data_IF_394879960182
#
_entry.id   IF_394879960182
#
_cell.length_a   1.000
_cell.length_b   1.000
_cell.length_c   1.000
_cell.angle_alpha   90.00
_cell.angle_beta   90.00
_cell.angle_gamma   90.00
#
_symmetry.space_group_name_H-M   'P 1'
#
loop_
_entity.id
_entity.type
_entity.pdbx_description
1 polymer ?
#
# COMPACT_ATOMS: atom_id res chain seq x y z
N UNK A 1 5.09 12.06 -20.41
CA UNK A 1 5.67 10.76 -19.54
C UNK A 1 4.29 9.71 -19.83
N UNK A 2 4.46 8.59 -20.63
CA UNK A 2 3.00 7.90 -20.18
C UNK A 2 3.30 7.12 -19.43
N UNK A 3 2.19 7.74 -18.32
CA UNK A 3 1.03 6.96 -17.02
C UNK A 3 1.08 5.40 -17.77
N UNK A 4 1.28 4.39 -17.07
CA UNK A 4 0.26 3.02 -17.04
C UNK A 4 -0.66 3.55 -17.27
N UNK A 5 -1.70 4.70 -16.51
CA UNK A 5 -3.27 4.53 -16.98
C UNK A 5 -3.99 5.39 -18.07
N UNK A 6 -2.60 5.71 -19.22
CA UNK A 6 -2.65 6.21 -20.13
C UNK A 6 -1.71 5.53 -21.95
N UNK A 7 -1.74 4.63 -21.79
CA UNK A 7 -1.01 4.05 -22.11
C UNK A 7 -1.28 3.29 -23.64
N UNK A 8 -1.91 4.19 -24.93
CA UNK A 8 -2.46 3.97 -26.00
C UNK A 8 -2.61 2.38 -26.46
N UNK A 9 -1.67 2.32 -26.73
CA UNK A 9 -1.35 1.08 -27.21
C UNK A 9 -1.87 -0.55 -26.64
N UNK A 10 -2.40 -0.40 -25.31
CA UNK A 10 -3.24 -1.62 -24.34
C UNK A 10 -4.31 -2.40 -25.12
N UNK A 11 -3.80 -3.24 -25.80
CA UNK A 11 -4.58 -4.42 -26.49
C UNK A 11 -5.68 -5.53 -25.43
N UNK A 12 -6.67 -5.24 -25.01
CA UNK A 12 -7.77 -6.63 -24.09
C UNK A 12 -7.10 -7.41 -23.95
N UNK A 13 -6.59 -8.38 -22.70
CA UNK A 13 -7.38 -8.10 -21.45
C UNK A 13 -6.16 -6.79 -21.00
N UNK A 14 -6.94 -6.21 -20.49
CA UNK A 14 -6.30 -4.87 -19.62
C UNK A 14 -5.57 -5.91 -17.48
N UNK A 15 -6.04 -7.42 -18.01
CA UNK A 15 -5.20 -8.11 -16.32
C UNK A 15 -4.22 -7.47 -16.04
N UNK A 16 -4.56 -6.98 -14.88
CA UNK A 16 -3.01 -6.54 -13.71
C UNK A 16 -3.15 -5.14 -13.99
N UNK A 17 -3.34 -4.33 -15.05
CA UNK A 17 -3.50 -2.74 -14.99
C UNK A 17 -3.98 -2.13 -13.97
N UNK A 18 -3.58 -1.15 -14.00
CA UNK A 18 -4.29 0.17 -12.98
C UNK A 18 -5.37 1.02 -13.83
N UNK A 19 -6.67 0.67 -13.94
CA UNK A 19 -7.11 1.70 -15.00
C UNK A 19 -8.13 2.65 -14.20
N UNK A 20 -8.33 3.79 -14.90
CA UNK A 20 -9.78 4.72 -14.10
C UNK A 20 -11.08 3.73 -14.40
N UNK A 21 -11.88 3.99 -12.93
CA UNK A 21 -13.10 3.03 -13.85
C UNK A 21 -14.32 4.40 -13.39
N UNK A 22 -15.49 4.47 -14.19
CA UNK A 22 -16.80 5.35 -13.66
C UNK A 22 -17.56 4.35 -13.44
N UNK A 23 -18.21 4.86 -12.07
CA UNK A 23 -19.17 4.39 -11.63
C UNK A 23 -20.16 4.62 -12.29
N UNK A 24 -21.26 4.04 -12.80
CA UNK A 24 -22.89 3.94 -13.22
C UNK A 24 -23.42 3.88 -12.79
N UNK A 25 -23.68 2.74 -11.73
CA UNK A 25 -24.84 2.42 -10.71
C UNK A 25 -24.61 1.84 -9.18
N UNK A 26 -24.89 1.64 -8.31
CA UNK A 26 -24.74 0.75 -7.09
C UNK A 26 -26.20 -0.23 -7.04
N UNK A 27 -25.35 -1.61 -7.16
CA UNK A 27 -26.23 -2.47 -6.76
C UNK A 27 -25.92 -3.61 -5.50
N UNK A 28 -26.92 -4.78 -4.93
CA UNK A 28 -26.46 -5.54 -4.23
C UNK A 28 -25.02 -6.07 -4.64
N UNK A 29 -24.49 -6.74 -5.63
CA UNK A 29 -23.12 -7.32 -6.21
C UNK A 29 -21.93 -6.14 -6.06
N UNK A 30 -22.18 -4.68 -5.71
CA UNK A 30 -21.35 -3.62 -6.30
C UNK A 30 -21.37 -3.14 -6.79
N UNK A 31 -20.02 -2.15 -7.42
CA UNK A 31 -20.62 -0.96 -8.26
C UNK A 31 -20.20 -1.52 -10.00
N UNK A 32 -21.29 -0.96 -10.56
CA UNK A 32 -20.71 -1.32 -12.33
C UNK A 32 -20.63 -0.06 -12.68
N UNK A 33 -19.34 -0.51 -13.25
CA UNK A 33 -18.77 0.35 -13.72
C UNK A 33 -18.16 0.77 -15.33
N UNK A 34 -17.59 1.71 -15.88
CA UNK A 34 -17.19 1.35 -17.15
C UNK A 34 -15.68 2.00 -17.39
N UNK A 35 -15.16 1.38 -17.81
CA UNK A 35 -13.80 1.61 -18.30
C UNK A 35 -13.26 1.60 -19.47
N UNK A 36 -12.37 2.84 -20.04
CA UNK A 36 -12.27 3.69 -21.06
C UNK A 36 -11.00 3.17 -21.92
N UNK A 37 -10.76 2.05 -22.64
CA UNK A 37 -9.12 2.10 -23.53
C UNK A 37 -8.40 3.84 -23.27
N UNK A 38 -7.57 3.93 -22.97
CA UNK A 38 -6.78 5.39 -23.05
C UNK A 38 -6.49 5.65 -25.32
N UNK A 39 -6.26 4.61 -25.48
CA UNK A 39 -5.50 4.73 -27.24
C UNK A 39 -6.94 4.80 -27.96
N UNK A 40 -8.30 4.16 -27.97
CA UNK A 40 -9.36 3.40 -28.51
C UNK A 40 -10.46 4.52 -28.37
N UNK A 41 -10.49 4.78 -27.16
CA UNK A 41 -11.72 5.43 -26.00
C UNK A 41 -13.16 4.16 -26.56
N UNK A 42 -12.30 2.99 -26.37
CA UNK A 42 -13.72 1.65 -26.37
C UNK A 42 -14.08 1.40 -24.96
N UNK A 43 -15.33 1.37 -24.57
CA UNK A 43 -15.65 0.90 -23.38
C UNK A 43 -15.66 -0.58 -23.41
N UNK A 44 -15.22 -0.40 -22.00
CA UNK A 44 -15.57 -1.65 -21.17
C UNK A 44 -16.32 -1.31 -20.00
N UNK A 45 -17.41 -2.86 -19.84
CA UNK A 45 -18.06 -2.75 -18.87
C UNK A 45 -17.57 -4.00 -17.51
N UNK A 46 -17.72 -2.72 -16.48
CA UNK A 46 -16.74 -3.38 -14.98
C UNK A 46 -17.40 -3.60 -14.33
N UNK A 47 -16.83 -4.52 -12.76
CA UNK A 47 -18.06 -4.78 -11.66
C UNK A 47 -16.87 -4.67 -10.92
N UNK A 48 -16.94 -3.51 -9.63
CA UNK A 48 -15.83 -3.28 -8.68
C UNK A 48 -16.79 -3.70 -7.46
N UNK A 49 -16.29 -5.23 -7.10
CA UNK A 49 -17.34 -5.57 -5.89
C UNK A 49 -17.53 -5.49 -4.38
N UNK A 50 -18.73 -5.00 -4.06
CA UNK A 50 -19.24 -4.78 -2.40
C UNK A 50 -17.82 -5.14 -1.76
N UNK A 51 -17.43 -5.99 -1.51
CA UNK A 51 -16.74 -7.04 -0.38
C UNK A 51 -15.22 -5.87 -0.73
N UNK A 52 -14.90 -5.84 -1.33
CA UNK A 52 -13.68 -4.87 -1.71
C UNK A 52 -13.89 -3.66 -1.05
N UNK A 53 -14.82 -2.67 -1.65
CA UNK A 53 -15.09 -1.21 -1.28
C UNK A 53 -15.65 -1.91 0.51
N UNK A 54 -16.02 -2.81 1.23
CA UNK A 54 -16.33 -2.47 2.37
C UNK A 54 -14.76 -2.62 3.45
N UNK A 55 -14.24 -3.53 2.82
CA UNK A 55 -12.36 -3.51 3.45
C UNK A 55 -11.95 -2.39 3.71
N UNK A 56 -12.42 -1.30 3.01
CA UNK A 56 -11.53 0.49 2.84
C UNK A 56 -12.30 0.66 4.08
N UNK A 57 -13.68 0.74 4.49
CA UNK A 57 -14.13 1.21 5.93
C UNK A 57 -13.89 1.18 7.37
N UNK A 58 -12.44 0.75 7.45
CA UNK A 58 -12.51 0.22 9.14
C UNK A 58 -12.50 1.88 9.51
N UNK A 59 -13.44 2.32 9.72
CA UNK A 59 -13.33 3.75 10.39
C UNK A 59 -14.83 4.66 10.40
N UNK A 60 -14.99 5.97 10.61
CA UNK A 60 -15.99 6.37 10.19
C UNK A 60 -16.83 6.04 8.88
N UNK A 61 -17.98 6.28 8.71
CA UNK A 61 -18.03 5.69 7.83
C UNK A 61 -17.43 6.21 6.14
N UNK A 62 -16.67 5.65 5.19
CA UNK A 62 -16.30 6.06 4.74
C UNK A 62 -17.10 6.69 3.47
N UNK A 63 -16.80 7.89 2.18
CA UNK A 63 -17.86 8.22 1.45
C UNK A 63 -17.60 7.03 0.48
N UNK A 64 -18.79 6.78 -0.28
CA UNK A 64 -19.80 5.40 -0.69
C UNK A 64 -19.88 6.67 -2.11
N UNK A 65 -18.66 5.83 -3.46
CA UNK A 65 -18.95 6.55 -4.55
C UNK A 65 -20.16 6.39 -4.91
N UNK A 66 -21.11 7.39 -5.41
CA UNK A 66 -22.09 8.23 -6.54
C UNK A 66 -21.59 7.79 -8.02
N UNK A 67 -23.03 7.89 -8.15
CA UNK A 67 -22.78 7.67 -9.96
C UNK A 67 -22.31 8.89 -10.55
N UNK A 68 -21.53 8.89 -11.77
CA UNK A 68 -20.46 9.95 -11.80
C UNK A 68 -19.11 10.30 -11.57
N UNK A 69 -18.86 9.44 -9.90
CA UNK A 69 -17.67 9.27 -9.69
C UNK A 69 -16.77 8.51 -10.56
N UNK A 70 -15.04 8.97 -9.97
CA UNK A 70 -14.00 7.91 -10.79
C UNK A 70 -13.53 7.38 -9.53
N UNK A 71 -13.17 6.22 -10.16
CA UNK A 71 -12.06 5.55 -8.75
C UNK A 71 -10.91 4.68 -9.52
N UNK A 72 -9.80 4.48 -9.27
CA UNK A 72 -8.62 3.95 -9.75
C UNK A 72 -8.32 2.56 -9.48
N UNK A 73 -8.82 1.41 -10.03
CA UNK A 73 -8.80 0.32 -9.80
C UNK A 73 -7.58 -0.73 -10.55
N UNK A 74 -7.46 -2.06 -9.72
CA UNK A 74 -6.76 -2.97 -10.83
C UNK A 74 -7.58 -3.77 -11.43
N UNK A 75 -7.60 -4.18 -12.84
CA UNK A 75 -8.21 -5.48 -13.07
C UNK A 75 -7.48 -6.50 -12.78
N UNK A 76 -8.65 -7.30 -12.14
CA UNK A 76 -8.10 -8.68 -11.39
C UNK A 76 -8.43 -9.67 -12.53
N UNK A 77 -9.32 -9.39 -13.07
CA UNK A 77 -9.92 -10.90 -13.81
C UNK A 77 -11.24 -10.52 -14.94
N UNK A 78 -11.65 -11.30 -15.44
CA UNK A 78 -12.72 -11.00 -16.71
C UNK A 78 -13.68 -12.10 -16.60
N UNK A 79 -14.59 -11.97 -16.40
CA UNK A 79 -15.85 -12.78 -16.00
C UNK A 79 -16.03 -13.32 -17.34
N UNK A 80 -17.30 -14.66 -17.33
CA UNK A 80 -17.67 -15.45 -18.59
C UNK A 80 -18.59 -14.64 -19.71
N UNK A 81 -19.32 -13.20 -18.78
CA UNK A 81 -20.00 -12.08 -19.66
C UNK A 81 -18.80 -11.04 -20.07
N UNK A 82 -17.61 -10.59 -20.53
CA UNK A 82 -16.54 -10.44 -20.37
C UNK A 82 -16.36 -8.72 -19.81
N UNK A 83 -17.01 -8.95 -18.54
CA UNK A 83 -16.98 -7.82 -17.46
C UNK A 83 -15.44 -7.76 -16.93
N UNK A 84 -15.23 -6.71 -16.84
CA UNK A 84 -14.13 -6.88 -15.96
C UNK A 84 -13.82 -6.78 -14.40
N UNK A 85 -13.38 -7.97 -13.60
CA UNK A 85 -13.67 -7.55 -12.06
C UNK A 85 -12.56 -6.83 -11.97
N UNK A 86 -12.75 -5.67 -11.31
CA UNK A 86 -11.79 -4.46 -10.28
C UNK A 86 -11.49 -4.83 -8.98
N UNK A 87 -10.43 -4.45 -8.73
CA UNK A 87 -9.90 -4.49 -7.33
C UNK A 87 -9.75 -3.25 -7.03
N UNK A 88 -10.11 -2.73 -5.78
CA UNK A 88 -9.17 -1.40 -5.03
C UNK A 88 -8.20 -1.35 -3.79
N UNK A 89 -8.61 -2.53 -3.03
CA UNK A 89 -7.62 -3.27 -2.33
C UNK A 89 -6.08 -4.41 -2.63
N UNK A 90 -6.16 -4.50 -3.60
CA UNK A 90 -4.93 -5.00 -3.92
C UNK A 90 -3.80 -3.97 -3.84
N UNK A 91 -2.54 -5.04 -3.26
CA UNK A 91 -1.28 -4.39 -2.93
C UNK A 91 -0.23 -3.98 -4.04
N UNK A 92 -0.64 -5.01 -5.65
CA UNK A 92 -0.63 -4.65 -7.21
C UNK A 92 -1.09 -3.19 -7.71
N UNK A 93 -1.97 -2.91 -6.77
CA UNK A 93 -2.41 -1.29 -7.69
C UNK A 93 -1.45 -0.28 -7.40
N UNK A 94 -1.04 -0.31 -5.90
CA UNK A 94 0.31 0.49 -5.55
C UNK A 94 1.37 0.60 -5.97
N UNK A 95 2.16 -1.38 -6.44
CA UNK A 95 3.22 -0.86 -7.19
C UNK A 95 3.03 -0.49 -8.74
N UNK A 96 1.39 -0.70 -8.97
CA UNK A 96 1.68 -0.28 -10.47
C UNK A 96 1.36 1.22 -10.21
N UNK A 97 0.55 2.36 -9.51
CA UNK A 97 0.06 3.41 -9.55
C UNK A 97 1.96 4.07 -9.57
N UNK A 98 3.08 3.52 -8.11
CA UNK A 98 4.12 4.19 -8.71
C UNK A 98 4.85 3.56 -9.11
N UNK A 99 4.73 3.00 -9.76
CA UNK A 99 5.78 2.87 -10.97
C UNK A 99 5.24 3.59 -12.07
N UNK A 100 4.13 4.12 -12.21
CA UNK A 100 3.87 5.50 -13.23
C UNK A 100 4.18 6.46 -12.61
N UNK A 101 4.66 6.70 -11.23
CA UNK A 101 4.49 8.37 -11.01
C UNK A 101 6.35 8.39 -10.65
N UNK A 102 7.11 7.35 -10.70
CA UNK A 102 8.50 6.98 -10.51
C UNK A 102 9.33 6.41 -11.26
N UNK A 103 9.76 7.66 -12.46
CA UNK A 103 10.48 6.65 -13.44
C UNK A 103 12.15 5.94 -13.49
N UNK A 104 12.45 6.51 -11.95
CA UNK A 104 13.78 5.12 -11.91
C UNK A 104 13.25 3.81 -11.43
N UNK A 105 12.04 3.98 -10.83
CA UNK A 105 11.40 2.74 -10.76
C UNK A 105 11.14 1.55 -12.28
N UNK A 106 10.60 2.38 -12.93
CA UNK A 106 10.33 1.93 -14.90
C UNK A 106 11.48 1.75 -15.44
N UNK A 107 12.83 2.82 -15.02
CA UNK A 107 14.30 2.56 -15.84
C UNK A 107 15.02 1.25 -14.95
N UNK A 108 14.31 0.84 -14.14
CA UNK A 108 15.19 -0.22 -12.99
C UNK A 108 15.60 0.43 -12.10
N UNK A 109 16.03 1.25 -11.91
CA UNK A 109 17.51 1.69 -10.52
C UNK A 109 16.74 1.76 -9.60
N UNK A 110 15.57 1.85 -9.39
CA UNK A 110 14.90 1.44 -8.20
C UNK A 110 14.31 0.10 -8.18
N UNK A 111 13.92 -0.98 -6.98
CA UNK A 111 13.28 -1.52 -7.04
C UNK A 111 12.49 -1.60 -5.69
N UNK A 112 11.11 -1.77 -5.90
CA UNK A 112 10.43 -2.20 -4.77
C UNK A 112 10.86 -3.64 -3.65
N UNK A 113 10.92 -3.53 -2.95
CA UNK A 113 11.29 -4.59 -2.34
C UNK A 113 10.11 -5.97 -1.55
N UNK A 114 9.10 -4.69 -0.77
CA UNK A 114 8.01 -5.30 0.13
C UNK A 114 6.82 -4.36 -0.20
N UNK A 115 5.52 -4.34 -0.04
CA UNK A 115 4.38 -4.03 0.23
C UNK A 115 3.54 -4.39 1.49
N UNK A 116 3.37 -3.89 2.57
CA UNK A 116 2.80 -3.85 3.86
C UNK A 116 1.38 -2.78 3.25
N UNK A 117 0.61 -3.49 2.99
CA UNK A 117 -0.84 -2.67 2.72
C UNK A 117 -1.97 -2.87 3.91
N UNK A 118 -2.86 -1.91 4.31
CA UNK A 118 -3.75 -1.95 4.77
C UNK A 118 -4.91 -0.57 4.30
N UNK A 119 -5.68 -1.44 3.07
CA UNK A 119 -5.91 -0.63 2.27
C UNK A 119 -7.03 0.81 2.73
N UNK A 120 -7.33 1.82 1.87
CA UNK A 120 -7.91 2.81 2.47
C UNK A 120 -7.36 3.50 4.11
N UNK A 121 -6.13 2.97 4.67
CA UNK A 121 -5.52 3.41 5.57
C UNK A 121 -4.38 3.49 5.74
N UNK A 122 -3.72 2.74 5.89
CA UNK A 122 -2.12 3.12 5.49
C UNK A 122 -1.17 1.92 4.86
N UNK A 123 0.13 2.66 3.78
CA UNK A 123 0.44 1.22 3.05
C UNK A 123 2.08 1.91 3.15
N UNK A 124 2.55 0.86 3.66
CA UNK A 124 4.24 0.69 3.91
C UNK A 124 4.83 0.26 2.81
N UNK A 125 5.62 0.87 1.80
CA UNK A 125 6.82 0.65 1.12
C UNK A 125 8.04 0.25 0.97
N UNK A 126 9.03 -0.58 1.11
CA UNK A 126 10.29 -0.72 1.34
C UNK A 126 10.79 -0.58 -0.04
N UNK A 127 11.68 0.15 -0.45
CA UNK A 127 12.51 0.64 -1.61
C UNK A 127 13.63 0.41 -1.48
N UNK A 128 14.96 -0.38 -3.16
CA UNK A 128 16.05 -0.25 -2.48
C UNK A 128 16.72 -0.09 -4.28
N UNK A 129 17.74 0.44 -4.18
CA UNK A 129 18.23 1.09 -5.22
C UNK A 129 19.03 -0.18 -5.73
N UNK A 130 19.54 0.08 -7.40
CA UNK A 130 19.54 -1.16 -8.04
C UNK A 130 21.77 -0.81 -8.03
N UNK A 131 21.57 0.45 -8.75
CA UNK A 131 23.19 0.86 -8.99
C UNK A 131 23.01 2.11 -8.01
N UNK A 132 24.39 2.39 -7.85
CA UNK A 132 25.14 3.01 -7.14
C UNK A 132 25.14 4.75 -7.04
N UNK A 133 24.53 5.13 -5.85
CA UNK A 133 24.58 6.65 -6.40
C UNK A 133 23.32 7.37 -6.15
N UNK A 134 22.41 6.31 -6.14
CA UNK A 134 20.48 6.27 -6.14
C UNK A 134 20.23 6.32 -4.65
N UNK A 135 19.51 7.15 -4.52
CA UNK A 135 18.83 7.47 -2.95
C UNK A 135 17.39 6.71 -3.60
N UNK A 136 16.77 5.70 -3.35
CA UNK A 136 15.93 4.87 -3.85
C UNK A 136 14.37 5.83 -3.01
N UNK A 137 14.62 6.38 -1.67
CA UNK A 137 13.48 6.37 -0.92
C UNK A 137 13.24 8.20 -1.59
N UNK A 138 14.27 8.57 -1.98
CA UNK A 138 13.99 10.23 -2.32
C UNK A 138 13.62 10.07 -3.49
N UNK A 139 14.10 9.31 -4.06
CA UNK A 139 13.19 9.43 -5.80
C UNK A 139 11.95 9.02 -5.93
N UNK A 140 11.43 7.68 -5.08
CA UNK A 140 9.74 7.30 -4.71
C UNK A 140 9.21 8.57 -4.28
N UNK A 141 9.45 9.24 -2.83
CA UNK A 141 9.13 10.54 -2.62
C UNK A 141 9.24 11.98 -3.43
N UNK A 142 9.64 12.03 -4.19
CA UNK A 142 10.20 13.46 -5.13
C UNK A 142 10.15 14.58 -4.28
N UNK A 143 10.14 15.87 -4.72
CA UNK A 143 10.38 17.04 -4.66
C UNK A 143 9.10 17.37 -3.73
N UNK A 144 9.15 17.83 -1.93
CA UNK A 144 7.90 18.12 -1.49
C UNK A 144 7.14 17.26 -1.34
N UNK A 145 7.40 15.91 -1.70
CA UNK A 145 6.28 14.38 -1.17
C UNK A 145 5.17 14.46 -2.28
N UNK A 146 5.74 15.06 -3.63
CA UNK A 146 4.93 14.83 -4.74
C UNK A 146 4.53 13.90 -5.36
N UNK A 147 5.70 12.96 -5.58
CA UNK A 147 5.01 11.52 -6.50
C UNK A 147 3.80 10.71 -5.33
N UNK A 148 4.42 10.72 -3.97
CA UNK A 148 3.96 9.81 -3.17
C UNK A 148 2.56 10.48 -2.88
N UNK A 149 2.46 11.71 -2.48
CA UNK A 149 1.14 12.50 -2.84
C UNK A 149 0.34 12.29 -4.21
N UNK A 150 0.52 12.33 -5.25
CA UNK A 150 0.35 11.71 -6.26
C UNK A 150 -0.66 10.10 -6.57
N UNK A 151 0.12 9.42 -5.69
CA UNK A 151 -0.60 8.02 -5.51
C UNK A 151 -1.53 8.20 -4.83
N UNK A 152 -1.26 8.86 -3.88
CA UNK A 152 -2.33 8.64 -2.32
C UNK A 152 -3.74 9.45 -3.04
N UNK A 153 -3.47 10.60 -3.85
CA UNK A 153 -4.82 11.16 -4.28
C UNK A 153 -5.38 10.05 -5.31
N UNK A 154 -4.74 9.36 -6.25
CA UNK A 154 -5.26 8.61 -6.90
C UNK A 154 -5.87 7.42 -6.24
N UNK A 155 -5.58 6.74 -5.22
CA UNK A 155 -5.97 5.98 -4.29
C UNK A 155 -7.78 6.41 -3.82
N UNK A 156 -7.07 7.84 -3.00
CA UNK A 156 -8.13 8.38 -2.31
C UNK A 156 -9.67 9.23 -3.16
N UNK A 157 -9.40 8.85 -4.85
CA UNK A 157 -10.39 9.55 -5.27
C UNK A 157 -12.10 9.85 -4.94
N UNK A 158 -11.82 8.18 -4.60
CA UNK A 158 -13.68 8.02 -4.02
C UNK A 158 -13.22 7.06 -3.24
N UNK A 159 -12.45 6.42 -2.51
CA UNK A 159 -12.19 5.91 -1.37
C UNK A 159 -11.17 6.32 -0.31
N UNK A 160 -11.83 6.88 0.70
CA UNK A 160 -10.89 6.41 2.25
C UNK A 160 -9.80 7.51 2.29
N UNK A 161 -8.71 7.54 2.82
CA UNK A 161 -7.92 8.35 3.45
C UNK A 161 -6.35 7.66 3.50
N UNK A 162 -5.98 6.54 2.72
CA UNK A 162 -5.33 6.03 2.84
C UNK A 162 -3.69 6.87 2.77
N UNK A 163 -2.94 6.95 3.59
CA UNK A 163 -1.91 7.06 3.77
C UNK A 163 -0.43 6.31 3.15
N UNK A 164 0.46 6.74 2.34
CA UNK A 164 1.72 6.33 1.93
C UNK A 164 2.96 6.58 2.43
N UNK A 165 3.68 5.25 2.97
CA UNK A 165 5.00 5.57 3.81
C UNK A 165 6.47 5.01 2.77
N UNK A 166 7.27 5.41 1.65
CA UNK A 166 8.11 5.16 1.36
C UNK A 166 9.54 5.22 2.84
N UNK A 167 10.27 3.83 2.47
CA UNK A 167 10.86 3.23 3.63
C UNK A 167 12.36 2.64 2.92
N UNK A 168 13.34 3.19 3.31
CA UNK A 168 15.03 2.30 2.48
C UNK A 168 14.69 0.79 2.95
N UNK A 169 14.74 -0.38 2.06
CA UNK A 169 15.06 -1.44 2.63
C UNK A 169 16.93 -1.56 3.17
N UNK A 170 16.62 -2.26 3.63
CA UNK A 170 18.04 -3.02 4.27
C UNK A 170 17.92 -4.58 4.49
N UNK A 171 19.22 -5.38 4.57
CA UNK A 171 19.33 -6.17 4.47
C UNK A 171 19.72 -7.22 5.78
N UNK A 172 20.04 -5.83 6.77
CA UNK A 172 20.37 -6.22 8.24
C UNK A 172 19.05 -6.27 8.68
N UNK A 173 18.17 -6.73 9.05
CA UNK A 173 17.16 -7.17 9.78
C UNK A 173 16.60 -5.92 11.16
N UNK A 174 17.72 -5.21 11.88
CA UNK A 174 17.46 -4.39 13.06
C UNK A 174 16.99 -3.23 12.05
N UNK A 175 18.09 -2.93 11.47
CA UNK A 175 18.05 -1.62 10.48
C UNK A 175 16.73 -1.29 9.74
N UNK A 176 16.48 -2.78 8.77
CA UNK A 176 15.31 -2.63 8.20
C UNK A 176 13.70 -2.55 8.62
N UNK A 177 14.08 -3.09 10.35
CA UNK A 177 12.66 -3.09 11.32
C UNK A 177 12.74 -1.57 11.82
N UNK A 178 13.99 -0.59 12.10
CA UNK A 178 13.92 0.26 12.42
C UNK A 178 13.42 1.71 11.21
N UNK A 179 13.80 1.29 10.01
CA UNK A 179 13.09 1.82 8.92
C UNK A 179 12.32 1.98 8.57
N UNK A 180 11.49 0.73 8.54
CA UNK A 180 9.94 0.39 8.97
C UNK A 180 9.57 0.83 10.08
N UNK A 181 9.71 1.14 11.39
CA UNK A 181 8.90 1.78 12.05
C UNK A 181 8.30 2.68 12.01
N UNK A 182 9.40 3.57 10.91
CA UNK A 182 8.72 5.50 10.89
C UNK A 182 6.71 5.86 10.88
N UNK A 183 6.64 6.74 11.13
CA UNK A 183 7.15 7.79 11.91
C UNK A 183 7.84 7.68 13.32
N UNK A 184 7.27 6.04 13.87
CA UNK A 184 7.62 6.26 15.01
C UNK A 184 9.64 5.82 15.16
N UNK A 185 10.04 6.25 16.28
CA UNK A 185 11.12 6.59 16.68
C UNK A 185 11.61 5.05 17.32
N UNK A 186 12.63 4.52 17.43
CA UNK A 186 13.01 2.79 17.90
C UNK A 186 13.94 3.53 18.72
N UNK A 187 13.86 3.40 20.26
CA UNK A 187 14.36 3.87 21.25
C UNK A 187 15.64 2.66 21.68
N UNK A 188 15.46 1.48 20.77
CA UNK A 188 16.08 0.23 21.26
C UNK A 188 15.38 -0.59 20.71
N UNK A 189 16.17 -1.81 20.28
CA UNK A 189 15.48 -3.13 19.94
C UNK A 189 16.15 -4.42 20.04
N UNK A 190 15.59 -5.62 20.19
CA UNK A 190 15.97 -6.80 19.91
C UNK A 190 15.58 -7.83 18.68
N UNK A 191 16.34 -8.18 17.98
CA UNK A 191 15.70 -9.11 16.72
C UNK A 191 16.78 -10.43 16.93
N UNK A 192 15.90 -11.60 16.79
CA UNK A 192 16.10 -13.10 16.58
C UNK A 192 15.63 -13.73 16.10
N UNK A 193 15.87 -14.62 14.80
CA UNK A 193 15.45 -15.08 14.10
C UNK A 193 14.28 -14.20 13.19
N UNK A 194 12.71 -14.57 13.67
CA UNK A 194 11.83 -14.37 13.35
C UNK A 194 10.77 -13.40 13.92
N UNK A 195 11.38 -13.44 15.17
CA UNK A 195 10.83 -12.35 16.32
C UNK A 195 11.60 -11.00 16.63
N UNK A 196 11.18 -9.96 17.00
CA UNK A 196 11.61 -8.72 16.91
C UNK A 196 11.04 -8.03 18.56
N UNK A 197 11.24 -7.37 19.48
CA UNK A 197 10.57 -6.59 20.73
C UNK A 197 11.67 -4.94 20.36
N UNK A 198 10.46 -4.34 20.27
CA UNK A 198 11.22 -3.01 19.87
C UNK A 198 10.60 -2.15 21.08
N UNK A 199 11.69 -1.09 21.43
CA UNK A 199 10.95 -0.40 22.61
C UNK A 199 10.74 1.24 21.62
N UNK A 200 9.45 1.89 22.50
CA UNK A 200 9.13 3.13 21.87
C UNK A 200 8.79 3.80 23.14
N UNK A 201 9.26 5.32 23.16
CA UNK A 201 8.99 5.83 24.15
C UNK A 201 7.01 5.90 23.98
N UNK A 202 6.34 6.21 25.99
CA UNK A 202 5.00 5.87 25.93
C UNK A 202 4.51 7.35 25.51
N UNK A 203 5.45 8.72 24.88
CA UNK A 203 4.86 9.78 24.14
C UNK A 203 4.13 9.49 22.86
N UNK A 204 5.64 8.50 22.09
CA UNK A 204 4.88 8.49 20.43
C UNK A 204 4.01 7.31 20.82
N UNK A 205 3.39 6.96 21.81
CA UNK A 205 2.37 5.51 21.96
C UNK A 205 0.79 6.30 22.29
N UNK A 206 1.07 7.51 22.28
CA UNK A 206 -0.30 8.54 22.50
C UNK A 206 -1.64 8.45 21.22
N UNK A 207 -2.25 7.75 21.41
CA UNK A 207 -3.67 8.31 19.59
C UNK A 207 -4.17 6.42 19.98
N UNK A 208 -5.04 6.64 19.18
CA UNK A 208 -5.98 5.26 19.47
C UNK A 208 -5.48 4.22 18.91
N UNK A 209 -5.87 3.15 20.09
CA UNK A 209 -4.94 1.87 20.33
C UNK A 209 -4.59 1.41 18.69
N UNK A 210 -5.72 1.73 17.85
CA UNK A 210 -5.98 0.69 16.41
C UNK A 210 -5.18 1.05 15.69
N UNK A 211 -4.93 2.41 15.54
CA UNK A 211 -4.06 3.10 14.29
C UNK A 211 -1.87 2.64 14.80
N UNK A 212 -2.22 2.47 15.80
CA UNK A 212 -0.79 2.42 16.76
C UNK A 212 -0.21 0.66 16.28
N UNK A 213 -1.26 -0.16 16.74
CA UNK A 213 -1.04 -1.52 16.53
C UNK A 213 -0.99 -1.64 15.03
N UNK A 214 -1.48 -0.96 14.36
CA UNK A 214 -1.37 -0.89 12.68
C UNK A 214 -0.03 -0.47 12.19
N UNK A 215 0.26 0.17 12.27
CA UNK A 215 1.71 0.22 12.13
C UNK A 215 2.46 -0.20 12.34
N UNK A 216 2.95 -0.75 14.01
CA UNK A 216 4.05 -1.85 14.31
C UNK A 216 3.52 -3.70 13.25
N UNK A 217 2.35 -3.66 13.27
CA UNK A 217 2.01 -4.70 12.43
C UNK A 217 2.00 -4.65 10.96
N UNK A 218 1.79 -3.37 10.16
CA UNK A 218 2.25 -3.39 8.57
C UNK A 218 4.15 -3.07 8.75
N UNK A 219 4.67 -2.72 9.85
CA UNK A 219 6.28 -2.57 10.18
C UNK A 219 6.69 -4.44 9.84
N UNK A 220 5.95 -5.15 10.57
CA UNK A 220 6.26 -6.85 10.90
C UNK A 220 6.37 -7.52 9.60
N UNK A 221 4.83 -6.67 8.93
CA UNK A 221 4.61 -7.61 7.51
C UNK A 221 5.45 -6.97 6.58
N UNK A 222 6.10 -5.60 6.66
CA UNK A 222 6.69 -5.43 5.75
C UNK A 222 8.36 -6.64 5.50
N UNK A 223 8.56 -6.64 6.61
CA UNK A 223 10.11 -6.97 6.92
C UNK A 223 10.11 -8.62 7.48
N UNK A 224 8.86 -8.84 7.51
CA UNK A 224 8.58 -10.32 7.75
C UNK A 224 8.82 -10.96 9.11
N UNK A 225 8.39 -10.05 10.41
CA UNK A 225 9.04 -9.91 11.25
C UNK A 225 7.56 -10.07 12.08
N UNK A 226 7.72 -11.07 13.48
CA UNK A 226 6.66 -11.08 14.33
C UNK A 226 7.05 -10.02 15.86
N UNK A 227 6.45 -8.81 15.30
CA UNK A 227 6.94 -7.44 16.01
C UNK A 227 6.08 -7.38 17.27
N UNK A 228 7.12 -7.09 18.49
CA UNK A 228 5.93 -6.81 19.45
C UNK A 228 6.59 -5.27 20.31
N UNK A 229 5.71 -4.36 20.51
CA UNK A 229 6.56 -3.20 20.87
C UNK A 229 5.93 -3.17 22.36
N UNK A 230 7.02 -2.68 22.73
CA UNK A 230 7.31 -1.95 24.48
C UNK A 230 7.77 -1.04 24.71
N UNK A 231 7.69 -0.71 26.25
CA UNK A 231 7.93 0.78 26.72
C UNK A 231 9.53 0.81 27.26
N UNK A 232 10.51 2.28 27.85
CA UNK A 232 11.66 1.64 28.14
C UNK A 232 11.58 1.20 29.44
N UNK A 233 12.32 0.30 29.73
CA UNK A 233 12.65 0.22 31.41
C UNK A 233 12.53 -1.64 31.01
N UNK A 234 11.71 -2.39 29.85
CA UNK A 234 11.56 -3.91 29.70
C UNK A 234 12.76 -4.34 29.42
N UNK A 235 12.84 -5.35 30.34
CA UNK A 235 13.70 -6.98 29.67
C UNK A 235 13.54 -6.87 28.56
N UNK A 236 14.43 -6.62 27.04
CA UNK A 236 14.18 -7.15 25.99
C UNK A 236 14.26 -8.83 25.99
N UNK A 237 15.17 -9.23 26.38
CA UNK A 237 15.44 -10.79 26.40
C UNK A 237 14.08 -12.00 26.91
N UNK A 238 13.71 -11.52 27.93
CA UNK A 238 12.30 -12.21 28.35
C UNK A 238 11.15 -12.19 27.42
N UNK A 239 11.18 -10.61 26.73
CA UNK A 239 10.22 -10.29 26.10
C UNK A 239 10.23 -10.93 25.00
N UNK A 240 11.49 -11.13 24.12
CA UNK A 240 11.63 -12.33 22.86
C UNK A 240 11.03 -13.48 22.98
N UNK A 241 11.71 -14.23 24.07
CA UNK A 241 11.55 -15.48 24.33
C UNK A 241 10.18 -15.71 24.70
N UNK A 242 9.25 -14.78 25.40
CA UNK A 242 7.86 -15.30 25.27
C UNK A 242 7.03 -14.56 24.18
N UNK A 243 7.52 -13.90 23.38
CA UNK A 243 6.85 -13.70 21.71
C UNK A 243 7.28 -14.91 21.18
N UNK A 244 8.43 -15.17 21.14
CA UNK A 244 8.89 -16.62 20.34
C UNK A 244 7.91 -18.04 20.91
N UNK A 245 7.73 -17.87 21.70
CA UNK A 245 6.70 -19.13 22.53
C UNK A 245 4.99 -18.99 22.31
N UNK A 246 4.76 -17.64 22.29
CA UNK A 246 3.19 -17.54 21.72
C UNK A 246 3.09 -17.78 20.44
N UNK A 247 4.00 -17.55 19.57
CA UNK A 247 4.08 -17.69 18.08
C UNK A 247 4.85 -19.07 17.00
N UNK A 248 5.51 -20.09 18.19
CA UNK A 248 5.69 -21.18 18.26
C UNK A 248 4.79 -22.37 17.49
#
# INVERSE_FOLDING_TARGET
MRTILSDPDLEPPLLGKAVTAHIKSRGPEGFTCTVYDAGTGRAHDALLPRSVAHELSAGAAPPVPAPGDTVIALVVGVSDERELMLSVTSHELVERLLTGFVGEILDGKVVIKAIARAAGTRTKIAVAPTVPGVDARRACVGPGATRVKGVESLLNRAFGSETLEIVEHSDDRATFLTNAMMPVEVADLLVEGEHAVVVVEPHQLSGDIGERSLNARLAGRLTGLAVQVVTPGTDLRPALDRLAAETA
#
